data_IF_745049456102
#
_entry.id   IF_745049456102
#
_cell.length_a   1.000
_cell.length_b   1.000
_cell.length_c   1.000
_cell.angle_alpha   90.00
_cell.angle_beta   90.00
_cell.angle_gamma   90.00
#
_symmetry.space_group_name_H-M   'P 1'
#
loop_
_entity.id
_entity.type
_entity.pdbx_description
1 polymer ?
#
# COMPACT_ATOMS: atom_id res chain seq x y z
N UNK A 1 20.02 -21.08 -11.84
CA UNK A 1 18.96 -19.83 -11.53
C UNK A 1 17.45 -20.31 -12.06
N UNK A 2 16.74 -19.53 -11.39
CA UNK A 2 15.26 -19.66 -11.13
C UNK A 2 14.35 -18.18 -11.40
N UNK A 3 13.53 -18.26 -12.08
CA UNK A 3 12.44 -16.97 -12.16
C UNK A 3 11.94 -16.99 -10.77
N UNK A 4 11.90 -15.14 -10.55
CA UNK A 4 11.89 -14.78 -9.31
C UNK A 4 10.83 -15.16 -8.85
N UNK A 5 8.95 -15.18 -9.55
CA UNK A 5 8.27 -15.19 -9.45
C UNK A 5 7.27 -16.96 -8.88
N UNK A 6 8.40 -17.80 -9.79
CA UNK A 6 8.07 -19.59 -9.46
C UNK A 6 9.14 -19.49 -8.19
N UNK A 7 9.97 -19.08 -7.53
CA UNK A 7 11.06 -19.35 -6.38
C UNK A 7 10.10 -18.79 -5.05
N UNK A 8 9.06 -17.42 -5.39
CA UNK A 8 8.36 -17.10 -4.43
C UNK A 8 7.46 -18.00 -3.95
N UNK A 9 6.81 -18.33 -5.02
CA UNK A 9 5.87 -19.88 -4.64
C UNK A 9 6.63 -20.90 -3.81
N UNK A 10 7.68 -21.25 -4.86
CA UNK A 10 8.45 -22.45 -3.94
C UNK A 10 8.70 -22.34 -2.66
N UNK A 11 9.17 -21.58 -1.89
CA UNK A 11 9.62 -21.30 -1.13
C UNK A 11 8.34 -20.75 0.18
N UNK A 12 7.27 -20.51 -0.24
CA UNK A 12 5.82 -20.68 -0.06
C UNK A 12 5.78 -18.79 0.58
N UNK A 13 6.33 -18.34 0.27
CA UNK A 13 5.77 -16.50 0.32
C UNK A 13 5.19 -16.56 -0.47
N UNK A 14 4.05 -16.85 -1.30
CA UNK A 14 2.91 -16.91 -1.96
C UNK A 14 2.52 -18.48 -3.04
N UNK A 15 0.82 -17.85 -2.55
CA UNK A 15 -0.01 -19.49 -2.85
C UNK A 15 -0.02 -19.47 -4.67
N UNK A 16 0.48 -18.70 -5.39
CA UNK A 16 0.54 -18.14 -6.64
C UNK A 16 1.39 -17.75 -7.46
N UNK A 17 1.79 -18.17 -8.79
CA UNK A 17 2.82 -17.04 -9.47
C UNK A 17 2.02 -15.71 -9.52
N UNK A 18 0.31 -15.71 -10.00
CA UNK A 18 -0.18 -14.37 -10.27
C UNK A 18 0.01 -13.56 -9.16
N UNK A 19 -0.08 -14.21 -7.84
CA UNK A 19 0.05 -13.23 -6.40
C UNK A 19 1.37 -12.76 -6.34
N UNK A 20 2.74 -13.31 -6.82
CA UNK A 20 4.24 -13.23 -6.60
C UNK A 20 4.32 -11.97 -7.60
N UNK A 21 3.48 -12.31 -8.96
CA UNK A 21 4.00 -11.05 -10.02
C UNK A 21 3.02 -9.94 -8.97
N UNK A 22 1.99 -9.86 -8.84
CA UNK A 22 1.54 -8.78 -8.04
C UNK A 22 2.41 -7.93 -7.13
N UNK A 23 3.09 -8.65 -5.99
CA UNK A 23 3.72 -8.20 -4.98
C UNK A 23 4.90 -7.59 -5.64
N UNK A 24 5.32 -8.46 -6.60
CA UNK A 24 6.44 -7.91 -7.22
C UNK A 24 6.52 -6.77 -7.96
N UNK A 25 5.39 -6.39 -8.57
CA UNK A 25 5.26 -5.68 -9.76
C UNK A 25 4.91 -4.13 -8.53
N UNK A 26 4.20 -4.61 -7.70
CA UNK A 26 3.84 -3.51 -6.08
C UNK A 26 5.51 -2.79 -5.55
N UNK A 27 6.16 -3.36 -5.66
CA UNK A 27 7.62 -3.43 -5.18
C UNK A 27 7.71 -3.82 -3.83
N UNK A 28 7.36 -5.10 -3.42
CA UNK A 28 7.06 -5.53 -2.12
C UNK A 28 8.04 -6.58 -1.54
N UNK A 29 8.78 -7.19 -2.53
CA UNK A 29 9.75 -7.99 -3.06
C UNK A 29 10.76 -7.53 -2.75
N UNK A 30 11.92 -8.02 -1.88
CA UNK A 30 13.45 -7.79 -2.25
C UNK A 30 14.26 -8.69 -2.33
N UNK A 31 15.03 -8.85 -2.87
CA UNK A 31 16.26 -9.86 -3.46
C UNK A 31 17.31 -9.59 -3.21
N UNK A 32 18.06 -10.45 -1.94
CA UNK A 32 19.65 -9.52 -1.28
C UNK A 32 19.36 -8.11 -0.97
N UNK A 33 18.33 -7.59 -0.58
CA UNK A 33 17.73 -6.08 0.07
C UNK A 33 17.55 -5.26 -1.18
N UNK A 34 17.73 -5.87 -2.47
CA UNK A 34 17.48 -4.48 -3.41
C UNK A 34 15.83 -5.09 -3.81
N UNK A 35 15.51 -4.11 -4.45
CA UNK A 35 14.09 -4.01 -4.79
C UNK A 35 14.10 -4.46 -6.48
N UNK A 36 13.13 -5.42 -6.72
CA UNK A 36 13.19 -6.32 -8.37
C UNK A 36 11.72 -5.83 -8.70
N UNK A 37 11.88 -5.44 -9.86
CA UNK A 37 10.11 -4.69 -10.60
C UNK A 37 9.97 -5.64 -11.46
N UNK A 38 10.44 -7.15 -12.32
CA UNK A 38 10.19 -7.79 -12.94
C UNK A 38 9.77 -9.28 -12.46
N UNK A 39 8.67 -9.54 -12.49
CA UNK A 39 8.80 -11.48 -11.53
C UNK A 39 9.31 -12.47 -12.39
N UNK A 40 9.60 -11.67 -13.68
CA UNK A 40 10.35 -13.13 -14.95
C UNK A 40 11.86 -12.74 -14.26
N UNK A 41 12.08 -11.93 -13.92
CA UNK A 41 13.86 -11.70 -13.37
C UNK A 41 14.80 -13.60 -12.92
N UNK A 42 15.23 -13.50 -13.30
CA UNK A 42 16.67 -14.75 -12.97
C UNK A 42 17.20 -14.51 -12.17
N UNK A 43 17.07 -15.24 -10.42
CA UNK A 43 17.98 -14.94 -9.81
C UNK A 43 18.26 -16.23 -9.05
N UNK A 44 19.48 -16.00 -7.81
CA UNK A 44 20.46 -17.44 -7.22
C UNK A 44 18.91 -18.16 -6.54
N UNK A 45 18.79 -19.36 -6.82
CA UNK A 45 18.08 -20.43 -5.70
C UNK A 45 18.09 -20.34 -4.41
N UNK A 46 19.10 -19.68 -3.71
CA UNK A 46 20.25 -19.08 -2.86
C UNK A 46 20.03 -17.90 -2.16
N UNK A 47 19.24 -16.91 -2.69
CA UNK A 47 18.86 -15.47 -2.50
C UNK A 47 18.19 -15.58 -0.91
N UNK A 48 18.85 -14.11 -0.60
CA UNK A 48 17.94 -14.20 0.46
C UNK A 48 16.58 -13.29 -0.06
N UNK A 49 15.19 -13.87 0.06
CA UNK A 49 14.14 -12.98 -0.15
C UNK A 49 13.38 -12.50 1.52
N UNK A 50 13.03 -10.79 0.79
CA UNK A 50 12.25 -10.76 2.17
C UNK A 50 10.98 -9.91 1.48
N UNK A 51 9.79 -10.22 1.55
CA UNK A 51 8.32 -9.34 1.69
C UNK A 51 8.31 -7.92 2.81
N UNK A 52 8.74 -6.90 2.16
CA UNK A 52 8.07 -5.67 2.78
C UNK A 52 6.17 -5.97 3.18
N UNK A 53 6.58 -5.58 4.64
CA UNK A 53 4.52 -6.15 5.27
C UNK A 53 3.70 -4.73 4.45
N UNK A 54 2.99 -5.34 4.50
CA UNK A 54 1.74 -3.86 4.17
C UNK A 54 1.92 -2.84 5.31
N UNK A 55 1.60 -1.75 4.71
CA UNK A 55 1.02 -1.07 5.89
C UNK A 55 -0.32 -1.06 6.37
N UNK A 56 -0.79 -0.83 6.97
CA UNK A 56 -2.79 -0.68 7.27
C UNK A 56 -3.10 0.07 6.05
N UNK A 57 -2.05 1.24 5.89
CA UNK A 57 -3.08 1.96 5.18
C UNK A 57 -2.24 2.68 3.60
N UNK A 58 -2.56 3.31 3.05
CA UNK A 58 -1.42 3.33 1.44
C UNK A 58 -0.54 3.84 1.52
N UNK A 59 -0.15 4.80 2.83
CA UNK A 59 0.90 5.30 2.93
C UNK A 59 1.59 5.29 4.66
N UNK A 60 2.85 5.46 4.93
CA UNK A 60 2.80 6.02 6.17
C UNK A 60 2.52 6.91 7.10
N UNK A 61 1.40 8.01 6.16
CA UNK A 61 0.61 8.82 6.72
C UNK A 61 -0.10 8.40 7.72
N UNK A 62 -1.04 7.03 7.46
CA UNK A 62 -2.30 6.75 7.24
C UNK A 62 -1.74 6.71 9.22
N UNK A 63 -0.72 5.75 9.87
CA UNK A 63 0.36 5.48 10.88
C UNK A 63 -0.18 6.46 11.49
N UNK A 64 0.10 8.19 10.92
CA UNK A 64 0.38 9.10 11.75
C UNK A 64 -0.55 9.87 12.25
N UNK A 65 -1.72 9.90 11.24
CA UNK A 65 -3.54 10.13 11.38
C UNK A 65 -4.13 9.21 12.55
N UNK A 66 -3.53 7.94 12.51
CA UNK A 66 -4.33 6.84 13.33
C UNK A 66 -3.46 7.11 14.76
N UNK A 67 -1.90 7.23 14.84
CA UNK A 67 -1.33 7.19 16.05
C UNK A 67 -2.04 9.17 16.83
N UNK A 68 -2.45 9.66 16.24
CA UNK A 68 -2.87 11.19 16.63
C UNK A 68 -4.68 11.38 16.61
N UNK A 69 -5.46 10.26 16.34
CA UNK A 69 -6.72 10.15 16.55
C UNK A 69 -6.59 9.21 18.17
N UNK A 70 -6.05 8.10 18.34
CA UNK A 70 -5.84 7.30 19.52
C UNK A 70 -5.39 8.04 20.51
N UNK A 71 -4.19 8.80 20.05
CA UNK A 71 -3.52 9.39 21.50
C UNK A 71 -4.70 10.42 22.17
N UNK A 72 -5.33 11.41 20.87
CA UNK A 72 -6.37 12.28 21.69
C UNK A 72 -7.58 11.77 22.00
N UNK A 73 -7.63 10.40 21.79
CA UNK A 73 -9.65 10.08 22.26
C UNK A 73 -10.25 10.37 21.29
N UNK A 74 -9.94 10.72 19.89
CA UNK A 74 -10.77 11.25 18.47
C UNK A 74 -11.48 10.18 17.92
N UNK A 75 -12.94 10.00 18.26
CA UNK A 75 -13.61 8.81 17.45
C UNK A 75 -14.01 9.91 15.91
N UNK A 76 -13.83 10.02 14.35
CA UNK A 76 -14.20 10.72 13.56
C UNK A 76 -15.32 9.88 12.94
N UNK A 77 -15.81 8.68 13.71
CA UNK A 77 -17.16 7.75 13.23
C UNK A 77 -18.22 8.54 12.50
N UNK A 78 -18.78 8.78 11.35
CA UNK A 78 -19.89 9.43 10.85
C UNK A 78 -19.67 10.48 10.40
N UNK A 79 -18.18 10.52 10.54
CA UNK A 79 -18.08 12.74 10.04
C UNK A 79 -17.68 12.53 8.56
N UNK A 80 -17.71 14.29 8.32
CA UNK A 80 -17.55 14.26 7.14
C UNK A 80 -15.87 15.14 7.40
N UNK A 81 -15.37 14.35 7.01
CA UNK A 81 -13.24 15.20 7.01
C UNK A 81 -12.87 16.14 6.01
N UNK A 82 -12.04 16.67 5.94
CA UNK A 82 -11.31 17.62 5.09
C UNK A 82 -9.63 17.39 4.89
N UNK A 83 -9.30 16.30 3.70
CA UNK A 83 -7.84 16.65 3.67
C UNK A 83 -7.29 17.21 2.78
N UNK A 84 -6.73 18.25 3.50
CA UNK A 84 -5.45 18.87 3.09
C UNK A 84 -4.03 18.18 2.66
N UNK A 85 -3.88 18.30 1.50
CA UNK A 85 -2.51 17.65 1.28
C UNK A 85 -2.49 16.52 0.80
N UNK A 86 -3.72 15.36 0.99
CA UNK A 86 -3.94 13.92 0.79
C UNK A 86 -2.49 13.53 0.20
N UNK A 87 -1.98 13.89 -0.92
CA UNK A 87 -0.73 13.11 -1.67
C UNK A 87 -0.86 11.95 -1.97
N UNK A 88 -0.64 10.49 -1.95
CA UNK A 88 -0.95 9.27 -2.15
C UNK A 88 -1.99 8.61 -1.42
N UNK A 89 -2.73 9.47 -0.28
CA UNK A 89 -4.22 9.49 0.03
C UNK A 89 -3.93 8.05 1.65
N UNK A 90 -2.64 8.53 2.14
CA UNK A 90 -2.52 7.83 3.90
C UNK A 90 -3.71 8.46 4.70
N UNK A 91 -3.73 9.96 5.05
CA UNK A 91 -4.79 9.97 5.88
C UNK A 91 -6.18 10.17 5.39
N UNK A 92 -6.46 10.37 3.85
CA UNK A 92 -7.62 9.93 3.27
C UNK A 92 -7.95 8.20 3.63
N UNK A 93 -7.37 7.10 3.44
CA UNK A 93 -7.66 6.39 3.64
C UNK A 93 -7.66 5.65 5.35
N UNK A 94 -7.10 6.17 6.52
CA UNK A 94 -7.22 6.04 7.45
C UNK A 94 -8.47 6.19 8.01
N UNK A 95 -8.88 7.73 7.18
CA UNK A 95 -10.40 8.27 8.00
C UNK A 95 -11.63 7.52 7.12
N UNK A 96 -11.39 7.16 6.25
CA UNK A 96 -12.33 5.72 5.78
C UNK A 96 -12.16 4.38 6.48
N UNK A 97 -11.26 4.02 6.59
CA UNK A 97 -11.30 2.80 7.55
C UNK A 97 -11.71 3.33 9.05
N UNK A 98 -11.61 4.43 9.55
CA UNK A 98 -12.22 5.13 10.67
C UNK A 98 -13.80 5.39 11.07
N UNK A 99 -14.59 4.81 9.59
CA UNK A 99 -15.80 5.03 9.75
C UNK A 99 -16.48 6.99 9.36
N UNK A 100 -15.59 7.60 8.92
CA UNK A 100 -16.18 8.65 8.75
C UNK A 100 -17.31 8.59 7.36
N UNK A 101 -18.10 9.38 7.59
CA UNK A 101 -19.75 9.29 6.53
C UNK A 101 -18.72 10.00 4.89
N UNK A 102 -17.58 10.92 4.77
CA UNK A 102 -17.07 11.37 3.89
C UNK A 102 -15.59 12.11 3.94
N UNK A 103 -15.12 11.75 3.05
CA UNK A 103 -13.65 12.51 2.89
C UNK A 103 -13.79 13.74 1.72
N UNK A 104 -13.58 14.91 2.08
CA UNK A 104 -12.95 15.66 0.91
C UNK A 104 -11.78 15.33 0.71
N UNK A 105 -10.71 15.10 -0.28
CA UNK A 105 -9.41 14.99 -0.47
C UNK A 105 -9.10 16.25 -1.41
N UNK A 106 -8.27 17.02 -0.93
CA UNK A 106 -7.48 17.93 -1.45
C UNK A 106 -6.34 18.05 -1.98
N UNK A 107 -5.60 18.19 -3.35
CA UNK A 107 -4.13 17.87 -3.20
C UNK A 107 -3.96 19.05 -4.45
N UNK A 108 -2.83 19.30 -4.70
CA UNK A 108 -2.29 20.25 -5.60
C UNK A 108 -1.83 19.74 -6.70
N UNK A 109 -1.47 18.34 -6.60
CA UNK A 109 -0.25 17.61 -7.65
C UNK A 109 -1.81 17.13 -8.27
N UNK A 110 -1.85 16.58 -9.74
CA UNK A 110 -2.42 15.50 -10.50
C UNK A 110 -1.80 14.31 -10.42
N UNK A 111 -2.81 13.23 -10.27
CA UNK A 111 -2.37 11.75 -10.24
C UNK A 111 -1.95 10.96 -9.13
N UNK A 112 -1.59 11.86 -7.77
CA UNK A 112 -1.18 11.24 -6.91
C UNK A 112 -1.92 10.13 -6.27
N UNK A 113 -3.07 10.46 -5.96
CA UNK A 113 -4.14 9.78 -5.42
C UNK A 113 -4.27 8.03 -5.66
N UNK A 114 -4.02 7.16 -5.22
CA UNK A 114 -4.05 5.86 -5.37
C UNK A 114 -5.35 5.08 -5.95
N UNK A 115 -5.47 4.69 -6.74
CA UNK A 115 -7.12 3.57 -7.09
C UNK A 115 -7.26 2.84 -5.72
N UNK A 116 -6.57 2.68 -5.13
CA UNK A 116 -6.97 1.34 -3.84
C UNK A 116 -7.57 2.36 -2.59
N UNK A 117 -8.05 3.82 -2.90
CA UNK A 117 -8.78 4.50 -1.96
C UNK A 117 -10.57 4.17 -2.36
N UNK A 118 -10.91 3.44 -1.20
CA UNK A 118 -12.14 3.17 -1.18
C UNK A 118 -13.30 4.31 -1.05
N UNK A 119 -14.09 4.43 -2.86
CA UNK A 119 -14.74 5.70 -3.16
C UNK A 119 -14.66 6.57 -3.86
N UNK A 120 -13.06 6.36 -4.38
CA UNK A 120 -12.85 7.34 -5.56
C UNK A 120 -13.29 7.53 -6.69
N UNK A 121 -14.18 8.31 -7.08
CA UNK A 121 -14.62 8.75 -8.55
C UNK A 121 -14.04 9.79 -8.80
N UNK A 122 -12.80 9.51 -9.94
CA UNK A 122 -12.14 10.17 -10.72
C UNK A 122 -12.92 11.41 -11.19
N UNK A 123 -12.79 12.62 -10.95
CA UNK A 123 -13.73 13.40 -11.70
C UNK A 123 -13.17 13.93 -12.90
N UNK A 124 -13.97 13.55 -13.76
CA UNK A 124 -13.74 14.39 -15.35
C UNK A 124 -14.28 15.61 -15.47
#
# INVERSE_FOLDING_TARGET
MVRLDQLLVDRGHCRSRAEAAALVMAGRVLVDEQTVDKAGSLVSPSCAIRLKKSLPFVSRGGLKLRGGLDHFGIDPNGWICLDIGASTGGFTDCLLQAGVARVYAVDVAYGLLSFGVAGWVGGG
#
